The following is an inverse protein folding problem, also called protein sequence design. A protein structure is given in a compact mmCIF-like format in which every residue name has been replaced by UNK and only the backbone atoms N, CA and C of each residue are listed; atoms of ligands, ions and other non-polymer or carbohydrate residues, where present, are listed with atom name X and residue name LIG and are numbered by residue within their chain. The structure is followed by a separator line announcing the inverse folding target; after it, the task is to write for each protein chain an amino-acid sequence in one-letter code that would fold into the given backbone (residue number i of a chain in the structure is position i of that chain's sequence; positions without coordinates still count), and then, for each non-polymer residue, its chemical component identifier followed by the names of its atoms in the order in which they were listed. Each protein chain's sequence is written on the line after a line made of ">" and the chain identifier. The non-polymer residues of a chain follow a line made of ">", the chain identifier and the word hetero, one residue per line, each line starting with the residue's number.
data_IF_455076710178
#
_entry.id   IF_455076710178
#
_cell.length_a   1.000
_cell.length_b   1.000
_cell.length_c   1.000
_cell.angle_alpha   90.00
_cell.angle_beta   90.00
_cell.angle_gamma   90.00
#
_symmetry.space_group_name_H-M   'P 1'
#
loop_
_entity.id
_entity.type
_entity.pdbx_description
1 polymer ?
#
# COMPACT_ATOMS: atom_id res chain seq x y z
N UNK A 1 55.42 -0.23 26.96
CA UNK A 1 55.48 1.18 27.52
C UNK A 1 54.19 1.93 27.22
N UNK A 2 53.50 1.74 28.11
CA UNK A 2 53.82 2.43 29.25
C UNK A 2 52.87 3.74 29.90
N UNK A 3 51.88 3.53 30.11
CA UNK A 3 51.09 4.87 31.12
C UNK A 3 50.28 5.84 30.62
N UNK A 4 48.70 5.81 30.71
CA UNK A 4 48.03 6.50 31.58
C UNK A 4 48.33 8.11 32.18
N UNK A 5 47.37 8.78 31.91
CA UNK A 5 46.77 9.62 32.97
C UNK A 5 47.90 10.76 32.65
N UNK A 6 46.86 12.23 32.60
CA UNK A 6 45.99 13.18 33.27
C UNK A 6 45.67 14.50 32.86
N UNK A 7 44.19 14.99 33.52
CA UNK A 7 43.97 16.22 32.97
C UNK A 7 44.64 16.93 34.19
N UNK A 8 44.22 18.16 33.19
CA UNK A 8 44.55 19.54 33.78
C UNK A 8 43.48 20.42 33.92
N UNK A 9 43.27 21.32 34.90
CA UNK A 9 41.73 22.31 35.06
C UNK A 9 42.70 23.21 34.78
N UNK A 10 42.05 24.80 34.09
CA UNK A 10 42.09 25.93 34.62
C UNK A 10 40.95 26.86 34.23
N UNK A 11 40.80 27.74 36.04
CA UNK A 11 39.28 28.78 35.89
C UNK A 11 39.49 29.80 34.85
N UNK A 12 38.91 30.71 34.56
CA UNK A 12 38.27 31.92 34.20
C UNK A 12 37.13 32.57 34.74
N UNK A 13 37.15 33.45 36.10
CA UNK A 13 36.02 33.94 37.06
C UNK A 13 35.85 35.77 36.37
N UNK A 14 34.83 35.75 37.42
CA UNK A 14 34.09 36.85 37.03
C UNK A 14 32.74 36.83 36.34
N UNK A 15 31.28 37.14 36.95
CA UNK A 15 30.74 38.15 38.08
C UNK A 15 29.95 38.12 38.24
N UNK A 16 29.46 37.50 39.32
CA UNK A 16 28.01 37.94 40.31
C UNK A 16 27.16 39.65 39.84
N UNK A 17 25.61 39.51 40.05
CA UNK A 17 24.90 40.26 40.22
C UNK A 17 23.38 39.88 40.68
N UNK A 18 22.95 39.42 42.02
CA UNK A 18 21.55 39.15 42.23
C UNK A 18 20.79 40.80 42.20
N UNK A 19 19.00 40.71 41.55
CA UNK A 19 18.10 41.10 42.04
C UNK A 19 17.12 41.16 42.02
N UNK A 20 16.14 41.31 43.40
CA UNK A 20 14.54 41.15 43.52
C UNK A 20 14.02 41.55 43.10
N UNK A 21 12.42 40.60 43.03
CA UNK A 21 10.98 41.09 42.99
C UNK A 21 10.80 42.48 43.49
N UNK A 22 9.78 43.00 42.75
CA UNK A 22 8.70 43.57 43.56
C UNK A 22 7.76 44.32 41.87
N UNK A 23 6.48 43.99 41.72
CA UNK A 23 5.45 45.10 42.40
C UNK A 23 4.57 44.51 41.69
N UNK A 24 3.45 43.97 42.62
CA UNK A 24 1.44 44.18 42.59
C UNK A 24 1.03 45.06 43.39
N UNK A 25 -0.12 45.25 42.89
CA UNK A 25 -1.01 46.27 43.47
C UNK A 25 -1.35 47.92 43.10
N UNK A 26 -2.82 48.20 42.68
CA UNK A 26 -3.06 49.53 42.73
C UNK A 26 -3.45 50.21 40.95
N UNK A 27 -4.33 49.77 40.29
CA UNK A 27 -5.55 50.61 41.17
C UNK A 27 -6.72 49.40 40.28
N UNK A 28 -7.76 49.48 41.95
CA UNK A 28 -9.20 49.24 41.63
C UNK A 28 -9.92 50.00 42.83
N UNK A 29 -10.97 50.84 41.97
CA UNK A 29 -11.60 51.44 42.99
C UNK A 29 -12.22 52.94 42.20
N UNK A 30 -13.22 53.82 42.26
CA UNK A 30 -14.10 55.04 41.43
C UNK A 30 -14.45 54.80 40.38
N UNK A 31 -15.42 54.44 39.71
CA UNK A 31 -16.84 54.43 40.33
C UNK A 31 -17.86 53.88 39.31
N UNK A 32 -18.48 53.10 39.43
CA UNK A 32 -19.99 52.88 40.01
C UNK A 32 -20.51 54.65 39.60
N UNK A 33 -21.26 54.36 38.84
CA UNK A 33 -22.75 55.07 38.69
C UNK A 33 -22.80 55.59 37.08
N UNK A 34 -23.94 54.32 36.68
CA UNK A 34 -25.18 55.16 35.46
C UNK A 34 -24.98 53.68 34.99
N UNK A 35 -26.69 53.59 34.41
CA UNK A 35 -27.62 52.33 34.69
C UNK A 35 -27.30 51.41 33.40
N UNK A 36 -27.78 50.30 34.40
CA UNK A 36 -28.13 48.97 33.57
C UNK A 36 -29.09 49.08 32.61
N UNK A 37 -28.81 49.37 31.27
CA UNK A 37 -30.01 48.87 30.54
C UNK A 37 -29.59 47.45 29.76
N UNK A 38 -31.11 47.03 29.77
CA UNK A 38 -31.63 45.46 29.70
C UNK A 38 -31.39 45.03 27.84
N UNK A 39 -30.54 45.13 27.63
CA UNK A 39 -29.71 45.10 26.52
C UNK A 39 -29.45 43.39 26.01
N UNK A 40 -30.52 43.00 25.25
CA UNK A 40 -30.38 41.09 24.53
C UNK A 40 -29.22 41.25 23.96
N UNK A 41 -28.11 40.49 24.18
CA UNK A 41 -27.13 40.33 23.41
C UNK A 41 -27.96 39.69 22.05
N UNK A 42 -27.55 40.47 21.13
CA UNK A 42 -27.51 40.52 19.34
C UNK A 42 -26.27 39.87 19.54
N UNK A 43 -26.28 38.62 19.15
CA UNK A 43 -24.86 37.60 18.98
C UNK A 43 -24.35 38.32 17.78
N UNK A 44 -23.33 39.09 18.10
CA UNK A 44 -22.90 39.99 16.65
C UNK A 44 -21.90 38.75 16.35
N UNK A 45 -22.65 38.67 14.49
CA UNK A 45 -21.60 37.32 13.63
C UNK A 45 -20.00 38.01 13.60
N UNK A 46 -19.68 37.40 14.04
CA UNK A 46 -17.87 36.80 14.36
C UNK A 46 -17.14 37.43 12.89
N UNK A 47 -16.65 38.37 12.31
CA UNK A 47 -16.09 38.36 11.62
C UNK A 47 -15.63 37.61 10.52
N UNK A 48 -15.49 37.06 9.38
CA UNK A 48 -14.80 35.56 9.41
C UNK A 48 -13.17 36.22 8.88
N UNK A 49 -12.59 34.78 9.24
CA UNK A 49 -10.82 35.11 9.29
C UNK A 49 -10.57 34.21 8.13
N UNK A 50 -9.86 34.95 7.44
CA UNK A 50 -9.31 34.60 6.08
C UNK A 50 -7.78 34.36 6.09
N UNK A 51 -8.11 32.89 5.74
CA UNK A 51 -6.40 32.20 5.73
C UNK A 51 -5.82 32.04 4.60
N UNK A 52 -4.67 31.73 3.96
CA UNK A 52 -4.02 31.27 3.38
C UNK A 52 -3.55 29.52 3.66
N UNK A 53 -4.24 28.58 2.79
CA UNK A 53 -3.61 27.02 2.82
C UNK A 53 -3.01 26.38 1.60
N UNK A 54 -2.19 25.93 1.95
CA UNK A 54 -1.19 25.45 0.95
C UNK A 54 -1.03 23.88 1.36
N UNK A 55 -1.79 23.01 0.15
CA UNK A 55 -1.76 21.52 0.07
C UNK A 55 -0.65 20.81 -1.20
N UNK A 56 0.79 20.36 0.14
CA UNK A 56 0.93 19.29 -0.14
C UNK A 56 1.22 18.10 -0.68
N UNK A 57 1.97 16.80 -0.99
CA UNK A 57 1.32 15.37 -1.45
C UNK A 57 0.47 14.99 -0.07
N UNK A 58 1.23 14.87 1.30
CA UNK A 58 0.67 14.56 2.53
C UNK A 58 0.17 15.14 3.63
N UNK A 59 0.38 16.75 3.08
CA UNK A 59 0.10 17.71 4.30
C UNK A 59 -0.46 19.08 3.80
N UNK A 60 -1.33 19.37 4.84
CA UNK A 60 -1.94 20.66 4.68
C UNK A 60 -1.36 22.05 5.80
N UNK A 61 -0.90 22.84 4.82
CA UNK A 61 -0.33 24.09 5.74
C UNK A 61 -1.35 25.24 6.12
N UNK A 62 -1.69 25.83 7.08
CA UNK A 62 -0.92 25.32 8.40
C UNK A 62 -2.07 23.93 8.87
N UNK A 63 -1.38 23.27 9.87
CA UNK A 63 -2.01 21.96 10.16
C UNK A 63 -3.27 22.30 11.00
N UNK A 64 -3.43 23.60 11.48
CA UNK A 64 -4.66 24.12 12.76
C UNK A 64 -4.72 25.95 12.34
N UNK A 65 -5.90 26.27 12.55
CA UNK A 65 -6.64 27.40 12.99
C UNK A 65 -7.69 27.37 14.09
N UNK A 66 -7.34 28.52 14.60
CA UNK A 66 -8.64 29.15 15.27
C UNK A 66 -9.42 30.08 15.43
N UNK A 67 -10.52 29.81 15.46
CA UNK A 67 -11.51 30.57 15.82
C UNK A 67 -12.52 31.16 16.79
N UNK A 68 -12.94 32.11 16.78
CA UNK A 68 -14.35 32.25 17.42
C UNK A 68 -15.17 31.80 17.31
N UNK A 69 -16.70 31.27 18.10
CA UNK A 69 -17.96 31.01 18.32
C UNK A 69 -18.62 31.75 17.44
N UNK A 70 -19.40 31.00 16.19
CA UNK A 70 -20.10 31.75 15.34
C UNK A 70 -19.08 32.33 14.12
N UNK A 71 -17.85 32.06 14.27
CA UNK A 71 -17.43 32.95 13.17
C UNK A 71 -17.20 31.76 11.81
N UNK A 72 -17.49 32.58 10.89
CA UNK A 72 -17.19 31.49 9.52
C UNK A 72 -15.52 31.77 8.95
N UNK A 73 -15.05 30.92 7.91
CA UNK A 73 -13.92 30.52 7.57
C UNK A 73 -13.22 30.64 6.07
N UNK A 74 -13.07 31.86 5.83
CA UNK A 74 -12.95 32.14 4.14
C UNK A 74 -11.22 31.58 3.69
N UNK A 75 -11.10 30.65 3.33
CA UNK A 75 -9.68 29.96 3.00
C UNK A 75 -9.45 30.15 1.39
N UNK A 76 -8.18 30.25 1.39
CA UNK A 76 -7.61 30.87 -0.25
C UNK A 76 -7.00 28.87 -0.32
N UNK A 77 -7.38 28.17 -0.89
CA UNK A 77 -6.38 27.18 -0.75
C UNK A 77 -5.77 27.02 -2.49
N UNK A 78 -4.18 27.05 -1.78
CA UNK A 78 -3.59 26.24 -3.39
C UNK A 78 -3.20 25.10 -3.34
N UNK A 79 -3.14 24.44 -4.41
CA UNK A 79 -2.47 22.77 -4.83
C UNK A 79 -0.75 23.59 -5.25
N UNK A 80 -0.08 22.98 -4.14
CA UNK A 80 1.31 23.25 -4.54
C UNK A 80 2.21 22.56 -4.60
N UNK A 81 1.65 20.95 -4.37
CA UNK A 81 2.28 19.90 -4.34
C UNK A 81 2.13 19.26 -5.58
N UNK A 82 2.44 17.91 -6.42
CA UNK A 82 2.39 17.41 -7.55
C UNK A 82 1.23 16.28 -8.49
N UNK A 83 0.62 16.24 -7.50
CA UNK A 83 -1.02 15.55 -7.41
C UNK A 83 -2.04 16.17 -7.08
N UNK A 84 -3.18 15.91 -7.73
CA UNK A 84 -4.96 16.39 -7.31
C UNK A 84 -4.53 16.29 -6.26
N UNK A 85 -4.98 17.88 -5.09
CA UNK A 85 -5.61 17.74 -3.91
C UNK A 85 -7.16 17.98 -3.51
N UNK A 86 -7.87 18.39 -2.83
CA UNK A 86 -8.85 19.11 -2.39
C UNK A 86 -8.73 19.02 -0.81
N UNK A 87 -9.31 20.26 -0.13
CA UNK A 87 -9.17 20.90 0.99
C UNK A 87 -11.32 20.34 1.90
N UNK A 88 -11.61 19.92 2.24
CA UNK A 88 -13.09 19.13 2.57
C UNK A 88 -13.23 19.25 4.06
N UNK A 89 -14.02 19.79 4.73
CA UNK A 89 -14.30 19.93 6.40
C UNK A 89 -15.32 19.39 6.39
N UNK A 90 -14.87 18.04 7.22
CA UNK A 90 -16.07 17.01 7.66
C UNK A 90 -15.97 16.06 5.95
N UNK A 91 -15.35 16.14 5.44
CA UNK A 91 -15.01 15.35 4.04
C UNK A 91 -16.32 16.23 2.88
N UNK A 92 -16.74 16.71 3.40
CA UNK A 92 -18.08 17.31 2.24
C UNK A 92 -17.96 18.56 1.43
N UNK A 93 -17.71 19.35 2.82
CA UNK A 93 -17.65 21.23 2.25
C UNK A 93 -16.56 22.09 2.11
N UNK A 94 -16.04 22.45 1.13
CA UNK A 94 -14.84 22.71 0.65
C UNK A 94 -14.55 23.13 -0.48
N UNK A 95 -13.27 23.15 -1.21
CA UNK A 95 -13.20 22.98 -2.87
C UNK A 95 -13.64 21.97 -3.62
N UNK A 96 -13.56 21.98 -4.89
CA UNK A 96 -13.57 21.04 -5.73
C UNK A 96 -11.89 20.70 -5.95
N UNK A 97 -11.97 19.65 -6.27
CA UNK A 97 -10.52 18.54 -6.70
C UNK A 97 -9.54 19.99 -7.54
N UNK A 98 -8.32 20.03 -6.75
CA UNK A 98 -7.45 21.20 -7.62
C UNK A 98 -6.43 20.30 -7.94
N UNK A 99 -5.85 20.53 -9.38
CA UNK A 99 -4.95 20.33 -9.83
C UNK A 99 -3.73 20.77 -9.66
N UNK A 100 -2.27 20.45 -9.89
CA UNK A 100 -0.74 21.34 -9.25
C UNK A 100 -1.14 22.41 -10.12
N UNK A 101 -0.93 23.21 -8.86
CA UNK A 101 -0.77 25.16 -8.60
C UNK A 101 -1.98 25.93 -9.14
N UNK A 102 -2.89 24.52 -9.06
CA UNK A 102 -4.31 25.58 -9.26
C UNK A 102 -4.85 25.94 -7.86
N UNK A 103 -5.43 27.03 -7.53
CA UNK A 103 -6.19 27.87 -6.57
C UNK A 103 -7.67 27.77 -6.39
N UNK A 104 -8.82 27.97 -5.38
CA UNK A 104 -9.33 27.91 -4.92
C UNK A 104 -9.63 28.66 -3.91
N UNK A 105 -11.04 29.68 -3.74
CA UNK A 105 -11.19 30.23 -2.01
C UNK A 105 -12.60 29.89 -1.75
N UNK A 106 -12.83 29.57 -1.19
CA UNK A 106 -13.81 28.64 -0.26
C UNK A 106 -14.64 29.24 1.24
N UNK A 107 -15.51 29.58 0.95
CA UNK A 107 -16.13 29.96 2.69
C UNK A 107 -17.17 28.91 3.38
N UNK A 108 -16.61 28.51 4.72
CA UNK A 108 -17.10 27.47 5.35
C UNK A 108 -17.61 27.85 6.79
N UNK A 109 -17.93 27.31 7.26
CA UNK A 109 -18.98 27.44 9.33
C UNK A 109 -20.21 28.54 8.23
N UNK A 110 -20.65 29.31 9.24
CA UNK A 110 -20.18 29.56 10.83
C UNK A 110 -19.89 28.38 11.65
N UNK A 111 -18.47 28.18 12.80
CA UNK A 111 -18.14 27.28 13.35
C UNK A 111 -19.13 27.67 14.89
N UNK A 112 -19.53 27.02 15.35
CA UNK A 112 -20.03 26.80 16.77
C UNK A 112 -19.18 25.76 17.60
N UNK A 113 -18.44 24.63 16.63
CA UNK A 113 -17.85 23.73 17.46
C UNK A 113 -16.14 23.08 16.23
N UNK A 114 -15.48 22.94 17.23
CA UNK A 114 -14.25 22.07 16.69
C UNK A 114 -14.12 21.47 15.68
N UNK A 115 -13.63 21.14 14.36
CA UNK A 115 -14.04 20.02 13.26
C UNK A 115 -12.56 19.58 12.40
N UNK A 116 -12.77 18.94 11.69
CA UNK A 116 -11.30 18.70 10.90
C UNK A 116 -11.70 19.01 9.42
N UNK A 117 -10.58 19.15 8.42
CA UNK A 117 -10.98 19.57 7.56
C UNK A 117 -9.58 18.50 6.86
N UNK A 118 -9.79 17.78 5.68
CA UNK A 118 -8.62 16.95 5.20
C UNK A 118 -9.18 16.86 3.38
N UNK A 119 -8.41 15.98 2.90
CA UNK A 119 -7.98 16.15 1.73
C UNK A 119 -8.61 14.81 1.21
N UNK A 120 -10.10 14.70 0.32
CA UNK A 120 -10.61 13.49 0.24
C UNK A 120 -10.42 12.06 -0.74
N UNK A 121 -9.09 12.31 -1.37
CA UNK A 121 -8.21 11.61 -2.38
C UNK A 121 -8.17 10.21 -1.52
N UNK A 122 -8.30 8.91 -1.85
CA UNK A 122 -8.04 7.77 -1.02
C UNK A 122 -6.50 7.48 -0.25
N UNK A 123 -6.75 7.85 0.81
CA UNK A 123 -5.59 7.19 1.76
C UNK A 123 -5.03 8.57 2.11
N UNK A 124 -4.66 10.06 1.55
CA UNK A 124 -4.33 10.76 1.60
C UNK A 124 -4.51 11.19 3.42
N UNK A 125 -5.77 11.42 3.87
CA UNK A 125 -6.35 11.81 5.26
C UNK A 125 -5.86 10.80 6.34
N UNK A 126 -5.57 9.30 5.50
CA UNK A 126 -5.22 9.00 6.95
C UNK A 126 -3.64 8.38 6.74
N UNK A 127 -2.77 9.34 5.52
CA UNK A 127 -1.21 9.61 5.61
C UNK A 127 -1.18 10.57 6.00
N UNK A 128 -2.22 11.04 6.91
CA UNK A 128 -2.08 12.81 7.64
C UNK A 128 -2.28 13.74 6.84
N UNK A 129 -2.80 14.16 5.95
CA UNK A 129 -3.42 15.23 5.02
C UNK A 129 -4.80 15.67 5.70
N UNK A 130 -4.71 15.91 7.18
CA UNK A 130 -5.69 16.89 7.84
C UNK A 130 -5.26 18.06 8.45
N UNK A 131 -6.20 18.84 8.73
CA UNK A 131 -6.02 20.28 9.30
C UNK A 131 -7.20 20.41 10.40
N UNK A 132 -6.92 20.97 11.74
CA UNK A 132 -7.72 21.40 12.72
C UNK A 132 -8.43 22.52 12.72
N UNK A 133 -9.56 22.87 12.38
CA UNK A 133 -10.68 23.96 13.07
C UNK A 133 -10.65 24.19 14.23
N UNK A 134 -10.24 24.91 15.15
CA UNK A 134 -10.54 24.69 16.63
C UNK A 134 -11.26 26.01 17.19
N UNK A 135 -12.63 25.74 17.45
CA UNK A 135 -13.44 26.59 17.88
C UNK A 135 -12.97 27.02 19.92
N UNK A 136 -12.13 28.55 19.57
CA UNK A 136 -12.11 28.71 20.93
C UNK A 136 -13.23 28.75 22.07
N UNK A 137 -12.76 28.20 23.35
CA UNK A 137 -13.67 27.48 24.07
C UNK A 137 -14.65 26.64 24.28
N UNK A 138 -14.72 26.23 22.51
CA UNK A 138 -15.46 24.67 22.59
C UNK A 138 -14.55 23.73 23.28
N UNK A 139 -15.57 23.05 23.99
CA UNK A 139 -14.81 21.65 24.64
C UNK A 139 -14.51 20.74 23.28
N UNK A 140 -13.25 20.11 23.39
CA UNK A 140 -12.60 19.45 22.02
C UNK A 140 -13.52 18.54 22.19
N UNK A 141 -14.30 17.64 21.29
CA UNK A 141 -14.84 16.43 20.77
C UNK A 141 -14.11 15.13 20.78
N UNK A 142 -12.41 15.94 20.49
CA UNK A 142 -11.18 15.45 19.31
C UNK A 142 -10.36 15.51 20.33
N UNK A 143 -9.72 14.63 21.21
CA UNK A 143 -8.48 14.29 21.91
C UNK A 143 -7.43 13.87 21.03
N UNK A 144 -6.10 14.79 20.61
CA UNK A 144 -5.13 13.37 20.43
C UNK A 144 -4.60 13.16 21.62
N UNK A 145 -4.79 12.06 22.75
CA UNK A 145 -4.21 11.99 23.88
C UNK A 145 -3.88 9.99 23.51
N UNK A 146 -2.74 10.05 23.91
CA UNK A 146 -2.13 8.38 24.11
C UNK A 146 -2.60 7.99 25.17
N UNK A 147 -3.50 6.92 24.82
CA UNK A 147 -4.08 5.93 25.35
C UNK A 147 -4.90 5.13 25.00
N UNK A 148 -4.55 3.83 24.87
CA UNK A 148 -5.50 3.04 24.29
C UNK A 148 -6.68 2.70 24.41
N UNK A 149 -7.73 2.99 24.06
CA UNK A 149 -9.18 2.33 24.19
C UNK A 149 -10.33 3.06 23.09
N UNK A 150 -10.65 1.61 22.32
CA UNK A 150 -12.06 1.85 21.98
C UNK A 150 -12.39 3.19 21.00
N UNK A 151 -12.01 2.77 19.56
CA UNK A 151 -12.70 3.96 18.76
C UNK A 151 -13.92 3.95 18.71
N UNK A 152 -14.53 4.75 18.55
CA UNK A 152 -15.92 5.50 17.91
C UNK A 152 -16.68 4.24 16.62
N UNK A 153 -17.43 3.18 17.11
CA UNK A 153 -17.56 2.35 15.67
C UNK A 153 -19.21 3.21 15.37
N UNK A 154 -18.97 3.56 14.12
CA UNK A 154 -19.46 3.77 13.09
C UNK A 154 -19.43 2.63 12.53
N UNK A 155 -19.68 1.48 12.56
CA UNK A 155 -19.62 0.26 12.22
C UNK A 155 -19.45 0.49 11.00
N UNK A 156 -18.00 0.30 10.58
CA UNK A 156 -17.68 0.01 9.34
C UNK A 156 -18.21 -1.44 8.68
N UNK A 157 -18.81 -0.86 8.15
CA UNK A 157 -19.35 -2.44 7.00
C UNK A 157 -18.55 -2.69 6.30
N UNK A 158 -16.94 -3.44 6.70
CA UNK A 158 -16.17 -4.12 6.10
C UNK A 158 -16.59 -4.99 5.16
N UNK A 159 -16.25 -5.28 4.15
CA UNK A 159 -16.24 -6.84 3.80
C UNK A 159 -15.29 -8.09 4.22
N UNK A 160 -16.60 -9.18 4.26
CA UNK A 160 -15.60 -10.31 4.72
C UNK A 160 -15.48 -11.48 4.05
N UNK A 161 -14.55 -12.42 3.84
CA UNK A 161 -14.45 -13.56 3.38
C UNK A 161 -15.23 -14.37 4.09
N UNK A 162 -16.00 -15.27 3.45
CA UNK A 162 -16.82 -16.48 3.64
C UNK A 162 -15.78 -17.83 3.11
N UNK A 163 -14.83 -18.48 3.78
CA UNK A 163 -14.26 -19.17 3.79
C UNK A 163 -14.73 -20.44 3.38
N UNK A 164 -16.47 -20.56 3.32
CA UNK A 164 -16.82 -21.86 2.60
C UNK A 164 -18.07 -21.34 1.54
N UNK A 165 -17.62 -20.39 0.89
CA UNK A 165 -18.47 -19.65 -0.46
C UNK A 165 -17.08 -20.19 -1.57
N UNK A 166 -18.05 -20.56 -3.10
CA UNK A 166 -17.69 -21.19 -4.05
C UNK A 166 -17.69 -20.23 -4.77
N UNK A 167 -16.61 -20.22 -5.70
CA UNK A 167 -17.15 -19.35 -7.16
C UNK A 167 -17.95 -19.30 -7.84
N UNK A 168 -17.99 -18.63 -8.13
CA UNK A 168 -19.54 -18.70 -9.74
C UNK A 168 -19.10 -19.63 -10.63
N UNK A 169 -20.07 -20.24 -11.22
CA UNK A 169 -19.55 -21.52 -12.55
C UNK A 169 -19.09 -21.15 -13.44
N UNK A 170 -19.11 -19.78 -14.13
CA UNK A 170 -18.28 -19.54 -14.84
C UNK A 170 -16.83 -18.93 -14.69
N UNK A 171 -16.57 -18.24 -13.37
CA UNK A 171 -15.25 -17.74 -12.69
C UNK A 171 -14.56 -18.26 -13.40
N UNK A 172 -12.85 -17.64 -13.32
CA UNK A 172 -11.65 -18.32 -13.79
C UNK A 172 -10.78 -18.00 -13.18
N UNK A 173 -9.43 -18.91 -12.81
CA UNK A 173 -8.69 -18.23 -11.72
C UNK A 173 -7.57 -17.60 -12.77
N UNK A 174 -6.40 -17.46 -12.36
CA UNK A 174 -5.24 -16.55 -12.83
C UNK A 174 -4.59 -18.00 -13.16
N UNK A 175 -4.70 -18.13 -14.21
CA UNK A 175 -3.50 -18.70 -15.13
C UNK A 175 -1.83 -18.97 -14.66
N UNK A 176 -1.30 -19.33 -13.75
CA UNK A 176 -0.44 -19.71 -13.18
C UNK A 176 1.01 -20.22 -14.28
N UNK A 177 0.22 -20.50 -14.97
CA UNK A 177 1.52 -20.88 -16.09
C UNK A 177 2.64 -19.68 -16.63
N UNK A 178 3.89 -19.66 -16.65
CA UNK A 178 4.37 -18.92 -17.00
C UNK A 178 4.85 -19.36 -18.73
N UNK A 179 5.21 -18.84 -19.79
CA UNK A 179 5.21 -18.55 -21.26
C UNK A 179 6.80 -18.44 -21.03
N UNK A 180 7.52 -18.90 -21.76
CA UNK A 180 8.86 -19.14 -22.03
C UNK A 180 9.21 -17.72 -22.23
N UNK A 181 10.50 -16.91 -22.03
CA UNK A 181 11.19 -15.75 -22.31
C UNK A 181 10.33 -15.51 -23.69
N UNK A 182 10.00 -14.20 -24.15
CA UNK A 182 9.94 -13.98 -25.51
C UNK A 182 11.37 -13.69 -26.55
N UNK A 183 11.15 -14.05 -27.37
CA UNK A 183 12.38 -13.90 -28.11
C UNK A 183 12.86 -12.15 -29.02
N UNK A 184 13.76 -12.06 -29.42
CA UNK A 184 14.66 -10.88 -29.56
C UNK A 184 15.23 -10.00 -28.17
N UNK A 185 16.14 -9.29 -28.07
CA UNK A 185 16.58 -8.52 -27.34
C UNK A 185 15.86 -7.25 -26.44
N UNK A 186 14.85 -6.45 -27.08
CA UNK A 186 13.82 -5.26 -27.41
C UNK A 186 12.44 -5.64 -27.06
N UNK A 187 12.07 -5.17 -26.09
CA UNK A 187 10.70 -5.81 -25.42
C UNK A 187 9.80 -4.13 -24.91
N UNK A 188 8.77 -3.97 -26.17
CA UNK A 188 7.91 -2.88 -26.62
C UNK A 188 6.66 -3.12 -25.35
N UNK A 189 5.51 -2.75 -24.37
CA UNK A 189 4.95 -3.03 -23.52
C UNK A 189 3.81 -1.83 -23.47
N UNK A 190 2.92 -1.97 -23.42
CA UNK A 190 1.42 -1.13 -23.25
C UNK A 190 1.16 -1.61 -22.02
N UNK A 191 1.07 -0.81 -20.48
CA UNK A 191 0.63 -1.13 -19.72
C UNK A 191 -0.85 0.16 -19.32
N UNK A 192 -1.24 0.00 -18.64
CA UNK A 192 -2.52 0.72 -18.36
C UNK A 192 -2.95 0.57 -16.83
N UNK A 193 -2.87 1.51 -15.76
CA UNK A 193 -3.27 1.87 -14.71
C UNK A 193 -4.81 2.02 -14.74
N UNK A 194 -5.66 1.02 -14.24
CA UNK A 194 -6.99 1.04 -14.16
C UNK A 194 -7.34 0.89 -13.01
N UNK A 195 -8.69 1.54 -12.18
CA UNK A 195 -9.66 1.64 -11.20
C UNK A 195 -10.81 0.94 -11.44
N UNK A 196 -10.94 -0.42 -11.17
CA UNK A 196 -11.89 -1.36 -11.59
C UNK A 196 -12.52 -2.47 -10.20
N UNK A 197 -13.57 -2.73 -10.26
CA UNK A 197 -14.03 -3.80 -9.74
C UNK A 197 -13.91 -5.13 -9.76
N UNK A 198 -12.99 -5.50 -9.12
CA UNK A 198 -12.58 -7.35 -8.72
C UNK A 198 -12.95 -7.82 -7.75
N UNK A 199 -13.56 -9.08 -8.08
CA UNK A 199 -14.10 -10.20 -7.14
C UNK A 199 -12.75 -10.96 -6.85
N UNK A 200 -12.30 -10.48 -5.41
CA UNK A 200 -10.98 -11.06 -4.56
C UNK A 200 -11.50 -12.66 -3.92
N UNK A 201 -12.29 -12.79 -3.67
CA UNK A 201 -13.34 -13.67 -3.23
C UNK A 201 -14.56 -14.06 -3.67
N UNK A 202 -14.89 -15.24 -3.58
CA UNK A 202 -16.36 -15.60 -3.79
C UNK A 202 -17.32 -14.82 -3.42
N UNK A 203 -18.55 -14.13 -3.97
CA UNK A 203 -19.36 -12.95 -3.59
C UNK A 203 -18.32 -11.34 -2.77
N UNK A 204 -17.47 -11.51 -2.28
CA UNK A 204 -16.51 -10.67 -2.32
C UNK A 204 -15.92 -9.53 -3.18
N UNK A 205 -15.94 -8.19 -3.71
CA UNK A 205 -16.09 -7.35 -4.56
C UNK A 205 -15.06 -6.18 -3.93
N UNK A 206 -13.89 -6.12 -4.38
CA UNK A 206 -13.14 -4.55 -3.93
C UNK A 206 -13.10 -3.82 -5.57
N UNK A 207 -13.18 -2.46 -5.24
CA UNK A 207 -12.37 -1.64 -5.90
C UNK A 207 -10.90 -1.47 -6.15
N UNK A 208 -10.70 -2.56 -6.83
CA UNK A 208 -8.76 -2.80 -6.80
C UNK A 208 -8.48 -1.42 -8.17
N UNK A 209 -6.74 -1.22 -7.97
CA UNK A 209 -6.34 -0.81 -8.34
C UNK A 209 -5.45 -1.38 -9.04
N UNK A 210 -5.28 -1.39 -10.13
CA UNK A 210 -4.55 -2.81 -11.25
C UNK A 210 -3.62 -1.81 -12.45
N UNK A 211 -2.90 -2.89 -12.95
CA UNK A 211 -2.47 -2.75 -14.21
C UNK A 211 -3.01 -3.88 -15.09
N UNK A 212 -3.59 -3.16 -16.11
CA UNK A 212 -4.38 -3.96 -17.11
C UNK A 212 -5.43 -4.89 -16.69
N UNK A 213 -6.04 -4.34 -16.09
CA UNK A 213 -7.34 -4.52 -14.99
C UNK A 213 -7.76 -6.04 -14.51
N UNK A 214 -6.13 -6.64 -14.24
CA UNK A 214 -5.95 -7.85 -13.06
C UNK A 214 -4.90 -7.61 -11.65
N UNK A 215 -4.94 -8.25 -10.92
CA UNK A 215 -4.47 -8.37 -9.56
C UNK A 215 -4.03 -9.85 -9.29
N UNK A 216 -2.10 -10.22 -9.80
CA UNK A 216 -1.68 -9.37 -9.91
C UNK A 216 -1.56 -8.59 -11.35
N UNK A 217 -0.91 -7.90 -11.82
CA UNK A 217 -0.45 -7.25 -13.09
C UNK A 217 0.12 -8.22 -14.43
N UNK A 218 0.23 -7.85 -15.42
CA UNK A 218 0.31 -8.44 -16.27
C UNK A 218 1.92 -8.99 -16.10
N UNK A 219 2.49 -10.38 -16.11
CA UNK A 219 3.76 -10.77 -15.46
C UNK A 219 4.29 -10.72 -17.45
N UNK A 220 5.14 -10.05 -16.71
CA UNK A 220 6.88 -9.89 -17.82
C UNK A 220 7.86 -10.70 -17.82
N UNK A 221 8.43 -11.18 -18.69
CA UNK A 221 9.61 -11.67 -19.10
C UNK A 221 10.68 -11.12 -20.24
N UNK A 222 11.75 -11.60 -19.47
CA UNK A 222 12.90 -11.41 -20.57
C UNK A 222 14.20 -11.98 -19.78
N UNK A 223 15.12 -11.41 -20.34
CA UNK A 223 16.82 -12.23 -20.58
C UNK A 223 17.31 -11.06 -20.06
N UNK A 224 18.48 -11.46 -19.40
CA UNK A 224 19.51 -10.91 -18.96
C UNK A 224 20.54 -9.87 -20.38
N UNK A 225 20.14 -8.75 -20.15
CA UNK A 225 20.54 -7.87 -20.81
C UNK A 225 19.69 -7.20 -22.38
N UNK A 226 18.17 -7.73 -21.84
CA UNK A 226 17.18 -6.99 -22.87
C UNK A 226 16.76 -5.89 -22.38
N UNK A 227 16.25 -4.84 -23.41
CA UNK A 227 15.91 -3.35 -23.03
C UNK A 227 14.17 -3.31 -23.12
N UNK A 228 13.62 -3.10 -21.87
CA UNK A 228 12.17 -2.67 -22.02
C UNK A 228 11.87 -1.29 -22.11
N UNK A 229 10.97 -1.37 -22.73
CA UNK A 229 10.34 0.09 -22.95
C UNK A 229 8.92 0.21 -22.91
N UNK A 230 8.37 0.60 -21.89
CA UNK A 230 6.78 0.31 -21.20
C UNK A 230 6.32 1.48 -21.16
N UNK A 231 5.65 2.06 -22.26
CA UNK A 231 4.56 2.50 -21.56
C UNK A 231 3.18 2.36 -20.72
N UNK A 232 3.30 3.44 -19.61
CA UNK A 232 2.17 3.27 -18.62
C UNK A 232 1.07 4.54 -19.36
N UNK A 233 -0.01 3.89 -19.09
CA UNK A 233 -0.86 5.12 -19.55
C UNK A 233 -1.67 5.11 -17.96
N UNK A 234 -2.26 6.19 -17.77
CA UNK A 234 -3.36 6.40 -16.40
C UNK A 234 -5.04 6.62 -17.11
N UNK A 235 -5.40 5.48 -17.02
CA UNK A 235 -6.94 5.38 -17.32
C UNK A 235 -7.71 5.19 -16.10
N UNK A 236 -7.48 5.49 -14.79
CA UNK A 236 -7.95 5.73 -13.30
C UNK A 236 -8.09 7.36 -13.17
N UNK A 237 -8.23 8.01 -11.81
CA UNK A 237 -9.24 8.48 -11.63
C UNK A 237 -7.97 9.16 -10.65
N UNK A 238 -7.40 8.63 -10.05
CA UNK A 238 -6.65 9.31 -9.14
C UNK A 238 -4.76 8.92 -9.47
N UNK A 239 -4.06 9.69 -8.95
CA UNK A 239 -2.50 9.46 -9.85
C UNK A 239 -2.06 8.04 -9.39
N UNK A 240 -1.16 7.42 -10.71
CA UNK A 240 -0.69 5.90 -10.61
C UNK A 240 0.96 6.42 -11.24
N UNK A 241 1.81 6.06 -11.06
CA UNK A 241 2.99 5.22 -11.53
C UNK A 241 3.82 4.47 -11.58
N UNK A 242 5.11 3.68 -11.91
CA UNK A 242 5.27 2.73 -12.13
C UNK A 242 7.23 2.44 -11.59
N UNK A 243 6.89 1.59 -10.86
CA UNK A 243 8.48 1.21 -10.00
C UNK A 243 9.19 -0.25 -10.74
N UNK A 244 10.15 -0.24 -11.42
CA UNK A 244 10.30 -1.68 -11.76
C UNK A 244 11.59 -2.28 -11.07
N UNK A 245 11.64 -3.05 -10.09
CA UNK A 245 12.59 -3.47 -9.47
C UNK A 245 14.00 -4.03 -10.27
N UNK A 246 13.44 -4.72 -11.71
CA UNK A 246 14.67 -5.30 -12.18
C UNK A 246 15.24 -3.88 -12.89
N UNK A 247 15.22 -2.91 -12.18
CA UNK A 247 15.63 -1.18 -13.12
C UNK A 247 16.70 -0.31 -12.63
N UNK A 248 17.47 0.08 -12.91
CA UNK A 248 18.25 0.81 -12.60
C UNK A 248 18.31 2.64 -13.13
N UNK A 249 17.20 3.26 -12.95
CA UNK A 249 16.90 4.61 -13.16
C UNK A 249 16.23 5.38 -12.12
N UNK A 250 17.05 6.64 -11.98
CA UNK A 250 16.49 7.53 -11.24
C UNK A 250 14.66 7.73 -10.70
N UNK A 251 14.46 7.19 -9.59
CA UNK A 251 13.39 6.97 -8.88
C UNK A 251 12.20 8.38 -9.50
N UNK A 252 13.18 9.42 -9.06
CA UNK A 252 12.29 10.96 -9.26
C UNK A 252 12.22 11.60 -10.94
N UNK A 253 12.51 10.55 -12.10
CA UNK A 253 12.82 10.69 -13.31
C UNK A 253 11.51 9.62 -13.97
N UNK A 254 12.36 8.39 -13.90
CA UNK A 254 11.21 7.53 -14.26
C UNK A 254 10.02 6.92 -13.81
N UNK A 255 9.69 7.06 -12.10
CA UNK A 255 8.53 6.62 -11.39
C UNK A 255 8.35 8.01 -10.82
N UNK A 256 7.72 8.57 -11.57
CA UNK A 256 7.17 9.38 -11.38
C UNK A 256 5.53 9.46 -11.60
N UNK A 257 4.78 10.09 -10.83
CA UNK A 257 2.96 10.24 -11.12
C UNK A 257 2.81 10.64 -12.17
N UNK A 258 1.93 10.04 -13.20
CA UNK A 258 0.98 10.59 -14.01
C UNK A 258 -0.69 10.36 -13.10
N UNK A 259 -1.17 11.72 -13.92
CA UNK A 259 -2.40 12.01 -14.16
C UNK A 259 -3.17 11.42 -14.59
N UNK A 260 -4.90 11.48 -14.32
CA UNK A 260 -5.44 10.95 -15.18
C UNK A 260 -5.27 11.46 -16.55
N UNK A 261 -5.17 10.48 -17.57
CA UNK A 261 -5.46 10.38 -18.93
C UNK A 261 -3.77 10.83 -19.36
N UNK A 262 -2.83 10.89 -18.55
CA UNK A 262 -1.37 11.21 -18.95
C UNK A 262 -0.69 10.15 -18.95
N UNK A 263 0.38 9.84 -19.89
CA UNK A 263 1.13 8.76 -19.89
C UNK A 263 2.58 9.15 -19.64
N UNK A 264 3.53 7.95 -19.78
CA UNK A 264 4.72 8.02 -19.30
C UNK A 264 5.79 6.53 -20.21
N UNK A 265 6.80 6.94 -20.43
CA UNK A 265 7.53 6.25 -20.99
C UNK A 265 8.51 5.55 -20.17
N UNK A 266 8.30 4.44 -19.86
CA UNK A 266 9.79 4.22 -18.80
C UNK A 266 10.17 3.02 -19.68
N UNK A 267 12.11 3.42 -20.08
CA UNK A 267 12.44 2.43 -20.37
C UNK A 267 13.98 2.22 -19.54
N UNK A 268 14.02 0.61 -19.57
CA UNK A 268 15.33 0.47 -18.72
C UNK A 268 16.03 -0.83 -19.44
N UNK A 269 17.08 -1.08 -18.68
CA UNK A 269 17.80 -2.36 -19.88
C UNK A 269 17.99 -3.27 -18.42
N UNK A 270 17.74 -4.67 -18.82
CA UNK A 270 17.23 -5.35 -16.82
C UNK A 270 19.13 -6.31 -17.09
N UNK A 271 19.72 -5.78 -16.26
CA UNK A 271 21.38 -5.88 -15.51
C UNK A 271 21.69 -7.39 -15.22
N UNK A 272 20.29 -7.78 -14.31
CA UNK A 272 20.59 -8.53 -13.47
C UNK A 272 19.39 -9.75 -13.57
N UNK A 273 19.60 -11.41 -13.80
CA UNK A 273 18.90 -12.15 -13.38
C UNK A 273 18.14 -12.05 -11.87
N UNK A 274 16.74 -12.24 -12.32
CA UNK A 274 15.88 -11.87 -10.59
C UNK A 274 14.29 -12.29 -11.02
N UNK A 275 13.80 -12.88 -10.15
CA UNK A 275 12.11 -12.76 -9.95
C UNK A 275 12.21 -11.66 -9.35
N UNK A 276 11.67 -10.56 -9.96
CA UNK A 276 11.44 -9.56 -9.54
C UNK A 276 9.96 -8.65 -9.01
N UNK A 277 9.74 -7.82 -8.37
CA UNK A 277 8.05 -7.29 -8.45
C UNK A 277 8.44 -5.90 -9.35
N UNK A 278 6.87 -5.51 -9.82
CA UNK A 278 6.77 -3.85 -9.89
C UNK A 278 5.80 -3.30 -9.38
N UNK A 279 5.71 -2.43 -9.35
CA UNK A 279 4.14 -2.00 -8.71
C UNK A 279 4.21 -0.11 -8.79
N UNK A 280 2.98 0.38 -8.59
CA UNK A 280 2.87 1.65 -8.44
C UNK A 280 3.58 2.25 -7.01
N UNK A 281 4.44 3.69 -7.39
CA UNK A 281 5.15 4.03 -6.79
C UNK A 281 4.62 5.68 -5.87
N UNK A 282 3.47 5.77 -6.28
CA UNK A 282 2.67 6.77 -6.15
C UNK A 282 2.37 7.04 -4.33
N UNK A 283 2.36 7.78 -4.17
CA UNK A 283 2.31 8.19 -2.64
C UNK A 283 0.92 8.17 -2.11
N UNK A 284 0.39 7.50 -1.05
CA UNK A 284 1.18 6.51 -0.42
C UNK A 284 1.27 4.93 -1.14
N UNK A 285 2.73 5.03 -1.22
CA UNK A 285 2.52 3.71 -2.16
C UNK A 285 2.34 2.63 -1.30
N UNK A 286 1.97 2.45 -0.20
CA UNK A 286 1.43 1.57 0.66
C UNK A 286 -0.03 0.83 0.61
N UNK A 287 -0.73 2.05 0.10
CA UNK A 287 -2.02 1.94 -0.62
C UNK A 287 -2.31 1.52 -1.89
N UNK A 288 -0.79 1.93 -2.78
CA UNK A 288 -1.40 1.30 -4.61
C UNK A 288 -1.01 -0.25 -4.36
N UNK A 289 -0.08 -0.61 -3.92
CA UNK A 289 0.62 -1.83 -3.65
C UNK A 289 -0.84 -2.76 -3.06
N UNK A 290 -1.03 -2.26 -1.64
CA UNK A 290 -2.16 -2.88 -0.89
C UNK A 290 -3.60 -3.11 -1.44
N UNK A 291 -3.53 -2.13 -2.24
CA UNK A 291 -4.61 -2.13 -3.62
C UNK A 291 -4.68 -2.75 -4.66
N UNK A 292 -3.79 -3.53 -4.57
CA UNK A 292 -3.48 -4.25 -6.44
C UNK A 292 -2.70 -4.23 -7.21
N UNK A 293 -1.72 -2.71 -6.93
CA UNK A 293 -0.73 -2.47 -8.16
C UNK A 293 0.29 -2.75 -7.74
N UNK A 294 0.63 -4.50 -8.22
CA UNK A 294 1.72 -4.92 -8.25
C UNK A 294 1.84 -6.14 -9.05
N UNK A 295 2.95 -6.25 -9.96
CA UNK A 295 3.05 -7.71 -10.87
C UNK A 295 3.91 -7.95 -10.73
N UNK A 296 4.98 -9.06 -11.90
CA UNK A 296 6.19 -9.57 -11.52
C UNK A 296 6.38 -9.59 -12.87
N UNK A 297 8.31 -9.40 -13.26
CA UNK A 297 9.09 -10.03 -13.84
C UNK A 297 10.11 -10.16 -14.07
N UNK A 298 10.17 -11.30 -15.15
CA UNK A 298 11.04 -12.61 -14.43
C UNK A 298 12.03 -11.95 -15.92
N UNK A 299 13.41 -11.96 -15.02
CA UNK A 299 14.87 -11.94 -15.90
C UNK A 299 15.80 -13.06 -16.02
N UNK A 300 15.39 -14.05 -17.01
CA UNK A 300 16.13 -15.42 -16.94
C UNK A 300 17.67 -15.16 -16.91
N UNK A 301 18.24 -15.92 -15.64
CA UNK A 301 19.19 -16.23 -15.50
C UNK A 301 20.31 -16.77 -16.87
N UNK A 302 21.49 -16.37 -17.32
CA UNK A 302 22.48 -17.04 -18.49
C UNK A 302 21.93 -18.60 -18.61
N UNK A 303 22.04 -19.15 -19.37
CA UNK A 303 21.90 -20.53 -19.39
C UNK A 303 21.17 -21.40 -18.30
N UNK A 304 19.69 -21.48 -18.20
CA UNK A 304 18.75 -21.53 -17.37
C UNK A 304 18.47 -22.82 -17.83
N UNK A 305 18.12 -24.11 -17.17
CA UNK A 305 17.81 -24.84 -17.86
C UNK A 305 16.44 -25.37 -18.08
N UNK A 306 16.02 -25.86 -19.47
CA UNK A 306 14.95 -26.21 -19.36
C UNK A 306 14.64 -27.35 -18.14
N UNK A 307 12.98 -27.00 -18.44
CA UNK A 307 11.69 -28.04 -17.86
C UNK A 307 10.44 -28.15 -18.23
N UNK A 308 10.16 -28.80 -17.88
CA UNK A 308 8.82 -29.70 -18.08
C UNK A 308 7.78 -28.04 -18.31
N UNK A 309 7.33 -27.90 -17.43
CA UNK A 309 6.90 -26.88 -17.22
C UNK A 309 6.98 -25.85 -16.28
N UNK A 310 6.53 -24.26 -16.16
CA UNK A 310 7.23 -23.34 -15.22
C UNK A 310 5.85 -22.98 -15.07
N UNK A 311 5.68 -22.28 -13.52
CA UNK A 311 4.38 -21.42 -12.88
C UNK A 311 4.89 -20.70 -12.28
N UNK A 312 4.37 -19.40 -12.24
CA UNK A 312 4.68 -18.25 -11.23
C UNK A 312 3.43 -18.19 -10.44
N UNK A 313 3.78 -17.81 -9.02
CA UNK A 313 2.95 -17.37 -7.93
C UNK A 313 3.63 -16.24 -7.46
N UNK A 314 2.76 -15.08 -6.91
CA UNK A 314 2.35 -13.89 -7.17
C UNK A 314 2.09 -13.81 -5.18
N UNK A 315 3.01 -14.15 -4.04
CA UNK A 315 1.95 -13.79 -2.89
C UNK A 315 1.99 -12.01 -2.78
N UNK A 316 0.56 -12.12 -2.26
CA UNK A 316 -0.14 -10.54 -1.54
C UNK A 316 -0.96 -10.96 -0.63
N UNK A 317 -1.36 -9.32 0.27
CA UNK A 317 -2.11 -9.75 1.14
C UNK A 317 -3.27 -8.65 0.71
N UNK A 318 -4.85 -9.26 1.16
CA UNK A 318 -5.78 -8.33 0.97
C UNK A 318 -6.11 -7.69 2.22
N UNK A 319 -6.38 -6.08 2.20
CA UNK A 319 -6.90 -5.37 2.76
C UNK A 319 -7.89 -4.92 2.95
N UNK A 320 -9.41 -5.63 3.30
CA UNK A 320 -10.60 -5.23 2.73
C UNK A 320 -10.84 -3.96 3.17
N UNK A 321 -11.52 -3.24 1.94
CA UNK A 321 -12.58 -1.99 2.63
C UNK A 321 -14.01 -2.65 2.84
N UNK A 322 -14.98 -1.86 2.45
CA UNK A 322 -16.71 -1.99 2.07
C UNK A 322 -16.65 -2.19 1.08
N UNK A 323 -17.92 -3.23 0.83
CA UNK A 323 -18.09 -3.68 -0.36
C UNK A 323 -18.30 -3.35 -1.58
N UNK A 324 -17.72 -3.52 -2.63
CA UNK A 324 -17.44 -2.43 -4.24
C UNK A 324 -16.50 -0.93 -3.59
N UNK A 325 -15.95 -1.00 -2.44
CA UNK A 325 -14.60 -0.18 -2.01
C UNK A 325 -13.58 -0.57 -2.05
N UNK A 326 -12.51 0.98 -2.26
CA UNK A 326 -11.20 0.54 -1.87
C UNK A 326 -10.31 -0.27 -0.68
N UNK A 327 -9.31 -0.60 -0.73
CA UNK A 327 -8.99 -2.14 0.16
C UNK A 327 -8.70 -0.29 1.83
N UNK A 328 -8.70 -1.06 2.69
CA UNK A 328 -8.47 -0.05 3.90
C UNK A 328 -6.84 0.31 4.27
N UNK A 329 -6.58 1.65 3.98
CA UNK A 329 -5.23 2.50 4.21
C UNK A 329 -4.80 1.74 6.31
N UNK A 330 -5.88 2.38 6.77
CA UNK A 330 -5.56 1.80 8.12
C UNK A 330 -5.43 0.35 8.60
N UNK A 331 -6.15 -0.53 8.20
CA UNK A 331 -5.52 -2.16 7.82
C UNK A 331 -4.13 -2.37 7.73
N UNK A 332 -3.60 -1.39 6.48
CA UNK A 332 -2.64 -1.73 5.88
C UNK A 332 -1.84 -1.25 6.35
N UNK A 333 -1.31 0.03 7.11
CA UNK A 333 -0.51 0.49 8.26
C UNK A 333 -0.51 -0.17 9.64
N UNK A 334 -1.82 -1.08 10.17
CA UNK A 334 -1.28 -2.02 11.31
C UNK A 334 -1.10 -3.47 10.95
N UNK A 335 -0.87 -3.38 9.50
CA UNK A 335 -0.82 -4.59 9.42
C UNK A 335 -1.85 -5.85 9.49
N UNK A 336 -2.98 -5.74 9.62
CA UNK A 336 -4.45 -6.47 9.79
C UNK A 336 -4.44 -7.06 8.78
N UNK A 337 -4.33 -7.91 7.39
CA UNK A 337 -5.03 -8.43 6.65
C UNK A 337 -6.10 -9.30 6.85
N UNK A 338 -6.53 -9.12 5.94
CA UNK A 338 -7.79 -10.23 5.63
C UNK A 338 -7.70 -11.34 5.16
N UNK A 339 -6.58 -11.58 4.34
CA UNK A 339 -6.39 -12.75 3.62
C UNK A 339 -4.89 -12.34 3.34
N UNK A 340 -3.70 -13.48 2.63
CA UNK A 340 -3.44 -13.79 2.02
C UNK A 340 -3.29 -14.56 0.52
N UNK A 341 -2.73 -14.21 -0.45
CA UNK A 341 -3.21 -15.03 -1.66
C UNK A 341 -2.38 -15.09 -2.42
N UNK A 342 -2.54 -16.35 -3.12
CA UNK A 342 -1.65 -16.62 -4.35
C UNK A 342 -2.04 -16.05 -5.72
N UNK A 343 -1.44 -14.92 -6.66
CA UNK A 343 -2.25 -14.47 -7.66
C UNK A 343 -3.51 -13.60 -7.40
N UNK A 344 -4.01 -12.92 -6.68
CA UNK A 344 -4.38 -11.99 -6.18
C UNK A 344 -6.30 -12.40 -5.58
N UNK A 345 -6.62 -13.95 -6.13
CA UNK A 345 -7.98 -14.14 -5.02
C UNK A 345 -7.67 -15.31 -3.94
N UNK A 346 -8.50 -15.18 -3.40
CA UNK A 346 -8.88 -16.41 -1.81
C UNK A 346 -8.31 -17.57 -2.29
N UNK A 347 -7.69 -18.12 -2.30
CA UNK A 347 -7.32 -20.09 -2.14
C UNK A 347 -7.88 -20.78 -4.10
N UNK A 348 -7.31 -19.45 -4.49
CA UNK A 348 -8.07 -19.69 -6.06
C UNK A 348 -7.61 -21.33 -6.54
N UNK A 349 -6.20 -21.68 -6.26
CA UNK A 349 -5.72 -22.76 -6.59
C UNK A 349 -6.67 -23.82 -5.86
N UNK A 350 -7.19 -23.84 -4.56
CA UNK A 350 -7.85 -25.04 -4.03
C UNK A 350 -9.40 -25.06 -5.17
N UNK A 351 -9.99 -24.11 -5.67
CA UNK A 351 -11.01 -24.05 -6.28
C UNK A 351 -10.76 -24.74 -7.64
N UNK A 352 -9.50 -24.64 -8.17
CA UNK A 352 -9.41 -24.90 -9.80
C UNK A 352 -7.57 -25.37 -9.31
N UNK A 353 -7.49 -26.64 -9.06
CA UNK A 353 -6.33 -26.83 -8.93
C UNK A 353 -5.43 -27.36 -10.43
N UNK A 354 -4.28 -26.97 -10.12
CA UNK A 354 -2.80 -27.23 -10.85
C UNK A 354 -2.90 -28.62 -11.35
N UNK A 355 -2.86 -28.36 -13.18
CA UNK A 355 -2.71 -30.05 -13.58
C UNK A 355 -1.11 -30.20 -14.16
N UNK A 356 -0.81 -31.23 -13.37
CA UNK A 356 0.36 -31.88 -13.83
C UNK A 356 0.58 -33.08 -13.92
N UNK A 357 1.57 -34.03 -15.01
CA UNK A 357 2.03 -35.42 -14.76
C UNK A 357 2.83 -35.76 -13.85
N UNK A 358 2.78 -37.08 -13.08
CA UNK A 358 3.78 -37.26 -12.64
C UNK A 358 5.03 -37.40 -12.86
N UNK A 359 6.37 -36.91 -12.55
CA UNK A 359 7.63 -36.99 -13.38
C UNK A 359 7.72 -36.33 -13.46
N UNK A 360 7.06 -35.06 -14.26
CA UNK A 360 7.36 -33.99 -15.21
C UNK A 360 8.33 -33.15 -13.80
N UNK A 361 9.27 -32.13 -14.69
CA UNK A 361 10.09 -31.74 -14.03
C UNK A 361 9.19 -29.96 -14.22
N UNK A 362 9.01 -29.27 -12.94
CA UNK A 362 8.21 -28.52 -12.78
C UNK A 362 9.50 -27.35 -11.88
N UNK A 363 9.02 -25.71 -12.36
CA UNK A 363 9.82 -24.39 -12.11
C UNK A 363 8.70 -23.96 -11.41
N UNK A 364 8.65 -23.46 -10.06
CA UNK A 364 7.91 -22.31 -9.54
C UNK A 364 8.56 -21.53 -8.89
N UNK A 365 8.06 -20.17 -9.94
CA UNK A 365 8.40 -19.30 -9.80
C UNK A 365 7.82 -18.72 -8.66
N UNK A 366 8.22 -17.63 -7.61
CA UNK A 366 7.79 -17.61 -6.34
C UNK A 366 8.63 -15.91 -6.46
N UNK A 367 7.32 -14.88 -6.03
CA UNK A 367 7.40 -13.44 -5.82
C UNK A 367 6.27 -13.03 -4.77
N UNK A 368 7.21 -12.84 -3.41
CA UNK A 368 6.65 -12.39 -2.51
C UNK A 368 6.25 -10.26 -2.69
N UNK A 369 4.83 -10.41 -3.19
CA UNK A 369 5.18 -8.86 -3.51
C UNK A 369 4.37 -8.09 -2.64
N UNK A 370 4.06 -9.04 -1.03
CA UNK A 370 3.38 -8.04 0.15
C UNK A 370 2.37 -7.46 -0.01
N UNK A 371 2.04 -5.49 0.21
CA UNK A 371 3.47 -5.38 1.20
C UNK A 371 3.49 -5.67 2.31
N UNK A 372 3.46 -6.32 3.23
CA UNK A 372 4.10 -6.40 4.17
C UNK A 372 4.38 -7.75 4.80
N UNK A 373 3.38 -8.85 4.56
CA UNK A 373 3.78 -10.38 4.70
C UNK A 373 4.82 -10.98 4.11
N UNK A 374 5.29 -11.92 5.16
CA UNK A 374 6.39 -12.42 4.58
C UNK A 374 6.16 -14.10 4.25
N UNK A 375 6.81 -14.64 2.33
CA UNK A 375 6.64 -15.86 2.25
C UNK A 375 7.75 -16.75 3.20
N UNK A 376 6.86 -17.83 3.08
CA UNK A 376 7.24 -19.38 3.46
C UNK A 376 7.53 -20.56 2.34
N UNK A 377 7.51 -20.06 1.16
CA UNK A 377 6.99 -21.52 -0.01
C UNK A 377 6.88 -22.39 0.39
N UNK A 378 5.93 -23.23 0.33
CA UNK A 378 6.08 -25.05 1.01
C UNK A 378 4.97 -25.25 -0.28
N UNK A 379 5.63 -26.70 -0.60
CA UNK A 379 4.66 -27.65 -1.61
C UNK A 379 4.57 -28.88 -0.71
N UNK A 380 3.88 -29.41 -0.16
CA UNK A 380 3.49 -30.56 1.04
C UNK A 380 3.51 -31.64 0.02
N UNK A 381 4.14 -32.53 0.28
CA UNK A 381 4.81 -33.87 0.32
C UNK A 381 5.36 -33.78 -0.86
N UNK A 382 6.18 -33.32 -1.30
CA UNK A 382 7.65 -32.80 -2.47
C UNK A 382 8.61 -32.46 -1.73
N UNK A 383 9.98 -32.67 -2.12
CA UNK A 383 11.03 -31.77 -1.97
C UNK A 383 11.86 -30.66 -3.12
N UNK A 384 11.89 -29.63 -2.92
CA UNK A 384 12.51 -28.70 -3.50
C UNK A 384 14.19 -29.03 -4.01
N UNK A 385 14.49 -29.89 -4.89
CA UNK A 385 15.77 -30.36 -5.45
C UNK A 385 16.88 -29.24 -6.44
N UNK A 386 16.17 -28.17 -6.55
CA UNK A 386 16.96 -26.81 -7.21
C UNK A 386 16.20 -26.08 -6.04
N UNK A 387 16.79 -25.00 -5.72
CA UNK A 387 16.62 -23.62 -5.46
C UNK A 387 17.35 -22.43 -5.58
N UNK A 388 16.42 -21.30 -5.96
CA UNK A 388 17.34 -20.11 -6.37
C UNK A 388 16.55 -18.70 -6.01
N UNK A 389 17.10 -17.64 -5.93
CA UNK A 389 17.09 -16.47 -4.88
C UNK A 389 17.96 -15.42 -5.06
N UNK A 390 17.13 -14.20 -5.38
CA UNK A 390 17.91 -12.86 -5.48
C UNK A 390 19.11 -13.18 -5.80
N UNK A 391 18.71 -13.48 -7.69
CA UNK A 391 19.81 -14.10 -8.09
C UNK A 391 20.95 -15.14 -8.27
N UNK A 392 20.59 -15.93 -7.14
CA UNK A 392 21.77 -17.48 -6.86
C UNK A 392 21.02 -18.10 -6.51
N UNK A 393 21.86 -19.61 -6.75
CA UNK A 393 21.55 -21.00 -6.80
C UNK A 393 22.00 -21.06 -5.56
N UNK A 394 21.12 -21.51 -4.48
CA UNK A 394 21.37 -22.09 -3.59
C UNK A 394 21.55 -23.41 -3.23
N UNK A 395 20.14 -23.96 -3.96
CA UNK A 395 20.72 -25.52 -4.22
C UNK A 395 20.45 -26.44 -5.68
N UNK A 396 21.38 -26.80 -6.19
CA UNK A 396 21.37 -27.64 -7.17
C UNK A 396 21.46 -29.05 -6.65
N UNK A 397 21.27 -30.16 -7.68
CA UNK A 397 21.19 -31.40 -7.63
C UNK A 397 22.76 -31.66 -8.37
N UNK A 398 23.59 -32.15 -7.09
CA UNK A 398 24.73 -32.76 -6.98
C UNK A 398 24.30 -34.21 -6.51
N UNK A 399 26.18 -34.66 -5.74
CA UNK A 399 26.31 -35.74 -5.11
C UNK A 399 25.68 -35.68 -4.20
N UNK A 400 25.81 -34.23 -3.51
CA UNK A 400 25.61 -34.57 -1.77
C UNK A 400 23.63 -34.88 -1.99
N UNK A 401 22.90 -34.70 -2.31
CA UNK A 401 21.34 -34.94 -3.24
C UNK A 401 20.57 -34.25 -1.74
N UNK A 402 21.24 -32.61 -1.52
CA UNK A 402 20.73 -32.29 -1.08
C UNK A 402 19.30 -31.87 -1.53
N UNK A 403 17.79 -31.17 -0.23
CA UNK A 403 16.75 -30.70 -0.57
C UNK A 403 16.43 -29.46 0.12
N UNK A 404 15.55 -28.62 -0.36
CA UNK A 404 14.97 -27.61 0.46
C UNK A 404 13.38 -27.67 0.80
N UNK A 405 13.18 -27.77 1.68
CA UNK A 405 11.44 -27.77 2.13
C UNK A 405 10.72 -26.54 1.67
N UNK A 406 11.31 -25.67 2.17
CA UNK A 406 10.74 -24.14 1.91
C UNK A 406 12.02 -23.34 0.70
N UNK A 407 11.11 -22.01 0.20
CA UNK A 407 11.79 -20.99 -0.06
C UNK A 407 10.78 -19.91 0.72
N UNK A 408 12.18 -19.16 1.68
CA UNK A 408 11.40 -17.91 2.51
C UNK A 408 11.77 -16.96 1.72
N UNK A 409 10.68 -15.82 1.76
CA UNK A 409 10.80 -14.49 1.25
C UNK A 409 10.34 -13.65 1.99
N UNK A 410 10.99 -12.37 1.65
CA UNK A 410 10.57 -10.83 2.28
C UNK A 410 9.76 -10.34 1.76
N UNK A 411 8.50 -9.58 1.34
CA UNK A 411 8.45 -8.19 0.32
C UNK A 411 9.05 -7.63 -0.25
N UNK A 412 9.10 -7.95 -1.34
CA UNK A 412 9.94 -7.54 -2.42
C UNK A 412 11.14 -8.38 -2.79
N UNK A 413 11.24 -10.14 -2.46
CA UNK A 413 12.13 -10.76 -2.51
C UNK A 413 11.62 -11.79 -3.58
N UNK A 414 12.18 -12.44 -5.01
CA UNK A 414 11.79 -13.56 -5.88
C UNK A 414 12.96 -14.70 -5.50
N UNK A 415 12.11 -15.80 -6.25
CA UNK A 415 12.79 -16.92 -6.58
C UNK A 415 12.15 -18.31 -7.32
N UNK A 416 12.99 -18.93 -7.42
CA UNK A 416 12.32 -20.46 -8.06
C UNK A 416 13.29 -21.63 -7.33
N UNK A 417 11.97 -22.29 -7.45
CA UNK A 417 12.11 -24.02 -6.73
C UNK A 417 12.02 -25.18 -8.18
N UNK A 418 12.30 -25.80 -7.94
CA UNK A 418 12.59 -26.80 -9.10
C UNK A 418 12.10 -28.22 -7.99
N UNK A 419 11.17 -29.07 -8.70
CA UNK A 419 11.06 -30.61 -8.15
C UNK A 419 10.37 -31.31 -9.37
N UNK A 420 10.13 -32.93 -8.70
CA UNK A 420 9.22 -33.49 -9.24
C UNK A 420 8.15 -34.36 -8.41
N UNK A 421 7.19 -34.26 -8.68
CA UNK A 421 6.24 -35.30 -8.02
C UNK A 421 6.17 -36.64 -8.39
N UNK A 422 6.69 -37.68 -7.13
CA UNK A 422 6.95 -39.14 -7.18
C UNK A 422 6.02 -40.22 -7.36
N UNK A 423 4.49 -40.08 -7.06
CA UNK A 423 3.43 -40.65 -6.87
C UNK A 423 2.53 -39.61 -7.57
N UNK A 424 0.96 -40.16 -8.14
CA UNK A 424 -0.28 -39.74 -8.41
C UNK A 424 -0.61 -38.98 -7.21
N UNK A 425 -1.27 -38.29 -7.22
CA UNK A 425 -1.51 -37.40 -5.96
C UNK A 425 -2.33 -35.79 -5.81
N UNK A 426 -2.29 -35.35 -4.80
CA UNK A 426 -2.92 -33.95 -4.72
C UNK A 426 -1.50 -33.03 -3.54
N UNK A 427 -1.03 -32.53 -3.78
CA UNK A 427 0.24 -31.97 -3.29
C UNK A 427 -0.07 -30.57 -3.12
N UNK A 428 -0.03 -29.76 -1.76
CA UNK A 428 -0.86 -28.50 -1.02
C UNK A 428 0.29 -27.73 -1.37
N UNK A 429 0.15 -26.60 -2.18
CA UNK A 429 0.89 -25.01 -1.99
C UNK A 429 0.47 -24.43 -0.53
N UNK A 430 1.63 -23.65 -0.13
CA UNK A 430 1.37 -23.19 1.24
C UNK A 430 2.24 -21.86 1.20
N UNK A 431 1.77 -20.78 1.95
CA UNK A 431 2.77 -20.04 2.72
C UNK A 431 3.15 -21.02 4.47
N UNK A 432 4.00 -21.14 4.60
CA UNK A 432 4.34 -21.96 6.02
C UNK A 432 3.92 -20.90 6.89
N UNK A 433 4.16 -19.64 7.03
CA UNK A 433 3.04 -18.77 7.95
C UNK A 433 1.42 -19.51 7.74
N UNK A 434 1.52 -20.51 8.08
CA UNK A 434 0.13 -21.12 8.27
C UNK A 434 -1.70 -20.30 8.82
N UNK A 435 -1.05 -19.00 9.57
CA UNK A 435 -2.01 -18.23 9.61
C UNK A 435 -2.38 -17.87 8.69
N UNK A 436 -1.49 -17.40 7.90
CA UNK A 436 -1.57 -16.86 6.10
C UNK A 436 -2.18 -17.35 5.15
N UNK A 437 -1.81 -19.00 5.45
CA UNK A 437 -2.23 -20.11 4.62
C UNK A 437 -3.35 -20.50 4.53
N UNK A 438 -4.05 -20.50 6.59
CA UNK A 438 -5.51 -21.09 6.66
C UNK A 438 -6.36 -19.90 6.18
N UNK A 439 -5.94 -18.27 5.97
CA UNK A 439 -6.73 -17.15 5.43
C UNK A 439 -6.19 -16.79 3.79
N UNK A 440 -6.42 -17.92 2.97
CA UNK A 440 -6.21 -17.41 1.89
C UNK A 440 -5.28 -18.05 0.44
N UNK A 441 -3.83 -18.60 1.75
CA UNK A 441 -2.77 -18.63 1.10
C UNK A 441 -2.39 -20.25 0.52
N UNK A 442 -3.63 -20.72 -0.09
CA UNK A 442 -3.41 -22.07 -0.16
C UNK A 442 -3.51 -22.32 -1.93
N UNK A 443 -3.00 -23.88 -2.32
CA UNK A 443 -3.13 -24.55 -3.74
C UNK A 443 -3.21 -25.59 -3.54
N UNK A 444 -3.80 -26.10 -4.84
CA UNK A 444 -3.41 -27.40 -4.99
C UNK A 444 -2.36 -27.53 -6.54
N UNK A 445 -1.49 -28.44 -6.49
CA UNK A 445 -1.14 -29.30 -7.51
C UNK A 445 -1.90 -30.62 -7.38
N UNK A 446 -2.54 -31.02 -8.48
CA UNK A 446 -2.83 -32.25 -8.97
C UNK A 446 -1.86 -33.07 -10.26
N UNK A 447 -1.17 -34.11 -9.31
CA UNK A 447 -0.39 -34.85 -10.44
C UNK A 447 -1.06 -36.09 -10.58
N UNK A 448 -1.07 -36.20 -12.04
CA UNK A 448 -1.68 -37.70 -12.87
C UNK A 448 -2.82 -37.83 -12.87
N UNK A 449 -3.59 -39.31 -12.73
CA UNK A 449 -4.91 -39.12 -13.14
C UNK A 449 -5.82 -39.78 -11.68
N UNK A 450 -5.59 -38.31 -10.92
CA UNK A 450 -6.27 -38.52 -9.33
C UNK A 450 -7.97 -37.96 -9.73
N UNK A 451 -8.93 -38.55 -8.81
CA UNK A 451 -9.74 -38.38 -9.17
C UNK A 451 -10.05 -36.92 -7.30
N UNK A 452 -10.89 -36.04 -7.59
CA UNK A 452 -11.28 -35.59 -6.42
C UNK A 452 -11.65 -36.27 -5.25
N UNK A 453 -11.29 -36.07 -4.05
CA UNK A 453 -11.90 -36.71 -3.05
C UNK A 453 -13.59 -36.35 -2.93
N UNK A 454 -14.08 -37.23 -2.99
CA UNK A 454 -15.86 -36.98 -2.92
C UNK A 454 -16.19 -35.93 -2.00
N UNK A 455 -16.79 -34.79 -1.65
CA UNK A 455 -16.90 -33.81 -0.83
C UNK A 455 -15.61 -32.78 -0.38
N UNK A 456 -14.77 -32.50 -1.42
CA UNK A 456 -13.77 -31.24 -1.16
C UNK A 456 -15.19 -30.50 -2.47
N UNK A 457 -15.58 -29.81 -2.33
CA UNK A 457 -16.65 -28.78 -3.03
C UNK A 457 -15.56 -27.72 -3.87
N UNK A 458 -16.00 -27.98 -4.99
CA UNK A 458 -15.79 -26.58 -5.83
C UNK A 458 -15.55 -25.32 -5.19
#
# INVERSE_FOLDING_TARGET
>A
MEQERKQQIGFGVWTVSFGVAAMALILALIALYLPRGNGGESVSSAEPLTIDVSLTEMKITPASVELQPGQALIVNVTNDGTMPHDWKVDGTNGTAMLDPGQSETVTVGPFDASSTAWCTVPGHKEAGMVMDIVVAGATHSGGHGDTATGGDSAGSDFATIDSSATPAADWQPYDPTLAPAPGGTEHTIEMHAIETLVEVAPGVTQMMWTFDGKVPGTILRGKVGDLFTVTLYNDGQVGHSLDFHASKVAWDDEMRTINSGESLVYQFKADYAGAYMYHCGTAPALHHIGNGMFGAIIIDPPNLPPVDHEFIFVQSELYLGPEAKEGDLGKMLDEDDDAVVFNGYYNQYMHSPIRVETGERIRAWVVDAGPSENSSFHIVGTIFDTTWKEGTYLLRPDERRGGSQALDLQPAQGGFVEFTFAEDGFYVIVTHKFAAASRGAMGLFQAGDVELPEGASH
#
